data_IF_485578098792
#
_entry.id   IF_485578098792
#
_cell.length_a   1.000
_cell.length_b   1.000
_cell.length_c   1.000
_cell.angle_alpha   90.00
_cell.angle_beta   90.00
_cell.angle_gamma   90.00
#
_symmetry.space_group_name_H-M   'P 1'
#
loop_
_entity.id
_entity.type
_entity.pdbx_description
1 polymer ?
#
# COMPACT_ATOMS: atom_id res chain seq x y z
N UNK A 1 11.33 -26.77 -0.55
CA UNK A 1 11.13 -25.55 -1.11
C UNK A 1 10.10 -25.57 -1.17
N UNK A 2 9.10 -24.29 -0.67
CA UNK A 2 7.97 -24.25 -1.31
C UNK A 2 8.41 -21.78 -1.35
N UNK A 3 7.89 -22.07 -2.36
CA UNK A 3 8.10 -20.63 -2.70
C UNK A 3 6.43 -20.09 -2.18
N UNK A 4 5.93 -19.44 -1.28
CA UNK A 4 5.36 -19.03 -0.84
C UNK A 4 5.05 -17.84 -1.37
N UNK A 5 4.44 -17.27 -2.56
CA UNK A 5 4.59 -15.72 -3.66
C UNK A 5 3.76 -15.39 -2.80
N UNK A 6 3.34 -14.80 -1.95
CA UNK A 6 2.43 -13.93 -1.56
C UNK A 6 3.39 -12.81 -0.34
N UNK A 7 4.05 -11.43 -0.87
CA UNK A 7 4.61 -11.03 -0.62
C UNK A 7 3.25 -10.08 0.52
N UNK A 8 3.28 -10.52 1.63
CA UNK A 8 2.55 -9.67 3.09
C UNK A 8 3.35 -8.85 3.07
N UNK A 9 3.57 -7.25 2.55
CA UNK A 9 4.72 -6.08 3.35
C UNK A 9 3.80 -5.41 4.37
N UNK A 10 4.38 -5.03 5.23
CA UNK A 10 4.10 -4.28 6.31
C UNK A 10 4.86 -3.24 5.95
N UNK A 11 4.47 -2.00 6.08
CA UNK A 11 4.61 -0.62 6.28
C UNK A 11 4.27 -0.12 7.35
N UNK A 12 5.00 1.16 7.79
CA UNK A 12 4.98 1.55 9.14
C UNK A 12 4.30 2.94 8.55
N UNK A 13 2.92 2.83 9.11
CA UNK A 13 1.84 4.18 9.04
C UNK A 13 2.78 5.59 9.39
N UNK A 14 3.78 6.15 10.15
CA UNK A 14 4.42 7.20 10.34
C UNK A 14 5.14 7.33 8.82
N UNK A 15 5.14 6.41 7.97
CA UNK A 15 6.26 6.37 6.88
C UNK A 15 5.53 6.83 5.88
N UNK A 16 4.18 7.11 5.71
CA UNK A 16 3.54 7.34 4.69
C UNK A 16 3.55 8.81 4.59
N UNK A 17 3.76 8.93 3.47
CA UNK A 17 3.64 10.97 2.86
C UNK A 17 2.60 11.15 2.81
N UNK A 18 2.04 9.86 1.50
CA UNK A 18 0.95 10.38 1.21
C UNK A 18 -0.15 9.06 0.07
N UNK A 19 -0.97 9.45 0.40
CA UNK A 19 -2.02 8.46 -0.19
C UNK A 19 -2.58 8.86 -1.68
N UNK A 20 -1.73 8.41 -2.57
CA UNK A 20 -2.61 8.97 -4.30
C UNK A 20 -3.64 7.81 -4.94
N UNK A 21 -4.23 8.36 -5.16
CA UNK A 21 -5.21 7.16 -6.34
C UNK A 21 -3.97 6.86 -7.82
N UNK A 22 -3.77 5.50 -7.85
CA UNK A 22 -3.37 5.24 -9.39
C UNK A 22 -4.27 4.78 -9.81
N UNK A 23 -4.09 4.67 -11.07
CA UNK A 23 -4.49 4.10 -12.11
C UNK A 23 -5.87 2.51 -11.81
N UNK A 24 -7.39 2.82 -12.54
CA UNK A 24 -8.43 1.69 -12.06
C UNK A 24 -8.73 1.68 -10.71
N UNK A 25 -8.62 2.88 -9.94
CA UNK A 25 -9.03 2.68 -8.48
C UNK A 25 -8.13 1.96 -7.57
N UNK A 26 -6.84 2.13 -7.91
CA UNK A 26 -6.18 1.71 -7.55
C UNK A 26 -5.56 2.67 -6.12
N UNK A 27 -4.76 2.79 -5.38
CA UNK A 27 -4.23 3.18 -4.29
C UNK A 27 -2.64 3.12 -4.46
N UNK A 28 -2.28 4.34 -4.44
CA UNK A 28 -0.40 4.42 -4.46
C UNK A 28 -0.30 4.84 -3.05
N UNK A 29 0.96 4.16 -2.30
CA UNK A 29 1.00 4.81 -1.12
C UNK A 29 2.83 5.06 -1.39
N UNK A 30 2.62 6.50 -0.88
CA UNK A 30 4.09 7.24 -1.22
C UNK A 30 4.50 7.36 0.35
N UNK A 31 6.04 6.74 0.39
CA UNK A 31 6.58 7.14 1.58
C UNK A 31 7.68 7.66 1.63
N UNK A 32 7.88 8.21 2.96
CA UNK A 32 9.16 9.11 2.90
C UNK A 32 10.06 8.46 4.48
N UNK A 33 11.46 8.15 4.76
CA UNK A 33 12.75 8.11 3.26
C UNK A 33 11.94 7.66 2.04
N UNK A 34 12.35 7.92 0.79
CA UNK A 34 12.46 6.99 -0.35
C UNK A 34 12.54 5.37 -0.57
N UNK A 35 11.81 5.14 -0.24
CA UNK A 35 12.18 3.75 -0.49
C UNK A 35 12.10 2.70 -2.10
N UNK A 36 12.71 2.11 -3.00
CA UNK A 36 12.86 1.25 -4.33
C UNK A 36 11.68 1.08 -4.70
N UNK A 37 10.77 0.12 -3.60
CA UNK A 37 9.66 -0.18 -3.44
C UNK A 37 8.43 0.72 -3.81
N UNK A 38 7.81 0.38 -4.73
CA UNK A 38 6.61 1.50 -5.13
C UNK A 38 5.33 0.31 -4.42
N UNK A 39 4.54 0.47 -2.94
CA UNK A 39 3.57 0.26 -2.49
C UNK A 39 1.90 0.34 -2.96
N UNK A 40 1.53 -0.07 -3.95
CA UNK A 40 0.08 -0.02 -4.73
C UNK A 40 -0.67 -1.44 -4.50
N UNK A 41 -1.42 -0.89 -3.74
CA UNK A 41 -2.90 -1.21 -3.54
C UNK A 41 -4.32 -1.39 -4.51
N UNK A 42 -3.91 -2.61 -4.69
CA UNK A 42 -5.44 -3.16 -5.56
C UNK A 42 -6.64 -2.63 -5.43
N UNK A 43 -8.02 -2.02 -6.16
CA UNK A 43 -8.72 -1.79 -5.97
C UNK A 43 -9.82 -2.72 -5.27
N UNK A 44 -9.81 -4.06 -4.61
CA UNK A 44 -10.54 -4.96 -3.92
C UNK A 44 -10.07 -4.46 -2.38
N UNK A 45 -8.57 -4.34 -1.77
CA UNK A 45 -8.01 -3.99 -0.62
C UNK A 45 -7.67 -2.01 -0.38
N UNK A 46 -8.30 -1.74 -1.54
CA UNK A 46 -8.69 -0.51 -1.56
C UNK A 46 -9.17 0.67 -0.15
N UNK A 47 -10.30 -0.21 -0.78
CA UNK A 47 -11.63 0.36 0.09
C UNK A 47 -11.57 -0.27 1.65
N UNK A 48 -10.95 -1.59 1.95
CA UNK A 48 -10.73 -2.07 3.28
C UNK A 48 -9.60 -1.48 4.30
N UNK A 49 -8.71 -0.75 3.67
CA UNK A 49 -7.31 0.08 3.45
C UNK A 49 -7.80 1.69 4.01
N UNK A 50 -8.76 2.04 3.18
CA UNK A 50 -9.21 3.41 3.30
C UNK A 50 -9.84 3.35 4.91
N UNK A 51 -11.04 2.23 5.18
CA UNK A 51 -11.65 2.03 6.63
C UNK A 51 -10.23 1.27 7.76
N UNK A 52 -9.83 0.80 7.42
CA UNK A 52 -8.62 0.90 8.23
C UNK A 52 -7.82 1.96 8.60
N UNK A 53 -7.52 3.01 8.17
CA UNK A 53 -6.97 4.02 8.32
C UNK A 53 -8.09 5.15 9.61
N UNK A 54 -9.42 4.56 9.39
CA UNK A 54 -10.28 5.04 10.12
C UNK A 54 -10.30 6.37 10.02
N UNK A 55 -10.01 7.61 8.97
CA UNK A 55 -10.78 9.08 8.50
C UNK A 55 -12.53 8.80 8.24
#
# INVERSE_FOLDING_TARGET
>A
MVYCYFLQFIVAISAIDKIVRYGNNQLKILINPNSEVDIIISKNKAAEFKKWLNL
#
